data_IF_807356042649
#
_entry.id   IF_807356042649
#
_cell.length_a   1.000
_cell.length_b   1.000
_cell.length_c   1.000
_cell.angle_alpha   90.00
_cell.angle_beta   90.00
_cell.angle_gamma   90.00
#
_symmetry.space_group_name_H-M   'P 1'
#
loop_
_entity.id
_entity.type
_entity.pdbx_description
1 polymer ?
#
# COMPACT_ATOMS: atom_id res chain seq x y z
N UNK A 1 2.36 -19.95 -6.35
CA UNK A 1 1.20 -19.61 -6.72
C UNK A 1 0.16 -19.62 -5.68
N UNK A 2 -0.84 -18.80 -5.35
CA UNK A 2 -2.01 -18.62 -4.69
C UNK A 2 -2.63 -20.06 -4.48
N UNK A 3 -2.95 -20.31 -5.50
CA UNK A 3 -3.24 -21.82 -6.01
C UNK A 3 -2.82 -23.16 -5.14
N UNK A 4 -1.62 -23.01 -5.03
CA UNK A 4 -0.61 -24.15 -3.48
C UNK A 4 -1.47 -23.67 -2.21
N UNK A 5 -2.32 -22.87 -1.70
CA UNK A 5 -2.48 -22.58 -0.54
C UNK A 5 -4.19 -23.14 -0.44
N UNK A 6 -4.01 -23.26 -1.14
CA UNK A 6 -5.51 -24.10 -1.47
C UNK A 6 -6.94 -23.87 -0.77
N UNK A 7 -6.73 -22.78 -0.29
CA UNK A 7 -8.05 -21.94 0.21
C UNK A 7 -9.00 -21.91 0.02
N UNK A 8 -9.06 -21.30 -1.37
CA UNK A 8 -10.15 -20.75 -2.28
C UNK A 8 -10.11 -20.58 -4.26
N UNK A 9 -10.79 -21.00 -4.49
CA UNK A 9 -10.47 -20.54 -6.18
C UNK A 9 -10.34 -19.34 -6.51
N UNK A 10 -9.17 -19.62 -7.59
CA UNK A 10 -7.75 -18.26 -7.57
C UNK A 10 -8.61 -18.79 -9.28
N UNK A 11 -9.02 -17.59 -10.59
CA UNK A 11 -9.27 -17.44 -11.26
C UNK A 11 -8.10 -17.50 -12.46
N UNK A 12 -8.09 -18.04 -13.37
CA UNK A 12 -7.12 -18.14 -14.23
C UNK A 12 -6.45 -16.17 -14.47
N UNK A 13 -5.61 -16.11 -14.48
CA UNK A 13 -5.00 -14.34 -15.09
C UNK A 13 -4.11 -14.76 -15.91
N UNK A 14 -4.39 -13.59 -17.08
CA UNK A 14 -3.16 -13.09 -17.67
C UNK A 14 -1.83 -12.93 -16.92
N UNK A 15 -0.28 -13.14 -17.63
CA UNK A 15 0.73 -12.33 -16.91
C UNK A 15 0.57 -10.88 -17.13
N UNK A 16 -0.45 -10.17 -18.00
CA UNK A 16 -0.31 -9.06 -17.68
C UNK A 16 -0.91 -8.38 -16.38
N UNK A 17 -2.68 -9.70 -16.36
CA UNK A 17 -3.32 -9.45 -15.02
C UNK A 17 -2.29 -9.34 -13.98
N UNK A 18 -1.49 -10.40 -13.73
CA UNK A 18 -0.60 -10.73 -12.92
C UNK A 18 0.84 -9.39 -12.02
N UNK A 19 0.84 -9.29 -13.62
CA UNK A 19 1.51 -7.61 -13.16
C UNK A 19 1.32 -6.81 -12.26
N UNK A 20 -0.15 -6.17 -12.92
CA UNK A 20 -0.70 -5.47 -12.78
C UNK A 20 -1.16 -5.00 -10.90
N UNK A 21 -1.53 -6.80 -10.41
CA UNK A 21 -2.09 -7.05 -8.89
C UNK A 21 -0.84 -7.00 -8.38
N UNK A 22 0.20 -7.48 -8.70
CA UNK A 22 1.41 -7.33 -7.95
C UNK A 22 1.90 -5.38 -7.65
N UNK A 23 1.80 -4.94 -8.66
CA UNK A 23 2.03 -3.51 -8.15
C UNK A 23 1.73 -2.96 -7.63
N UNK A 24 0.28 -3.60 -7.44
CA UNK A 24 -0.64 -3.00 -6.63
C UNK A 24 -0.28 -3.52 -5.30
N UNK A 25 -0.22 -4.45 -4.48
CA UNK A 25 -0.53 -5.47 -3.39
C UNK A 25 1.18 -5.58 -3.28
N UNK A 26 1.92 -5.26 -3.69
CA UNK A 26 3.71 -5.76 -3.54
C UNK A 26 4.08 -4.51 -3.79
N UNK A 27 4.24 -4.33 -4.48
CA UNK A 27 5.25 -3.18 -5.31
C UNK A 27 5.24 -2.08 -4.88
N UNK A 28 3.99 -1.53 -4.27
CA UNK A 28 3.00 0.10 -4.41
C UNK A 28 3.53 -0.12 -2.46
N UNK A 29 3.16 -1.24 -1.85
CA UNK A 29 3.53 -1.01 -0.07
C UNK A 29 4.91 -0.98 -0.14
N UNK A 30 5.84 -1.73 -1.02
CA UNK A 30 7.52 -1.12 -0.54
C UNK A 30 7.88 -0.03 -0.86
N UNK A 31 7.23 0.47 -2.11
CA UNK A 31 7.66 1.96 -2.14
C UNK A 31 6.99 2.75 -1.29
N UNK A 32 5.72 2.93 -0.43
CA UNK A 32 5.08 3.29 0.64
C UNK A 32 6.12 3.56 1.85
N UNK A 33 6.27 2.33 1.95
CA UNK A 33 7.28 1.85 3.36
C UNK A 33 8.75 2.61 3.09
N UNK A 34 9.35 2.35 2.09
CA UNK A 34 10.83 3.20 1.39
C UNK A 34 10.56 5.05 1.88
N UNK A 35 9.56 5.55 1.25
CA UNK A 35 9.08 7.02 1.26
C UNK A 35 8.83 7.33 2.57
N UNK A 36 7.81 6.43 3.32
CA UNK A 36 7.28 7.44 4.63
C UNK A 36 9.01 6.71 5.50
N UNK A 37 9.97 6.11 5.48
CA UNK A 37 11.51 5.67 6.08
C UNK A 37 12.17 7.16 5.32
N UNK A 38 11.76 7.66 4.46
CA UNK A 38 12.69 8.67 3.27
C UNK A 38 12.29 9.97 4.25
N UNK A 39 11.38 10.51 4.62
CA UNK A 39 10.78 11.18 4.65
C UNK A 39 12.05 11.99 5.92
N UNK A 40 12.14 13.52 5.91
CA UNK A 40 12.69 14.42 6.39
C UNK A 40 12.13 14.61 7.86
N UNK A 41 11.34 13.72 8.58
CA UNK A 41 10.49 13.59 9.46
C UNK A 41 11.31 12.62 10.71
N UNK A 42 12.20 11.68 9.99
CA UNK A 42 12.86 10.48 10.85
C UNK A 42 13.79 11.15 11.01
N UNK A 43 14.06 11.21 12.81
CA UNK A 43 15.34 11.29 13.15
C UNK A 43 15.69 11.00 14.30
N UNK A 44 16.74 10.81 15.09
CA UNK A 44 17.25 9.89 15.98
C UNK A 44 16.52 9.38 17.22
N UNK A 45 15.66 10.18 17.95
CA UNK A 45 14.90 10.14 18.67
C UNK A 45 13.82 9.53 18.37
N UNK A 46 13.28 9.36 16.76
CA UNK A 46 11.90 8.99 16.59
C UNK A 46 11.73 7.50 16.91
N UNK A 47 13.07 6.40 17.34
CA UNK A 47 12.57 5.50 17.83
C UNK A 47 11.91 5.56 19.10
N UNK A 48 12.11 6.51 20.00
CA UNK A 48 11.52 6.43 21.13
C UNK A 48 9.68 6.32 20.84
N UNK A 49 9.17 6.86 19.95
CA UNK A 49 7.81 7.52 19.47
C UNK A 49 7.24 6.20 18.97
N UNK A 50 7.71 5.55 18.19
CA UNK A 50 7.38 4.48 17.54
C UNK A 50 6.39 3.74 18.29
N UNK A 51 5.16 3.38 17.67
CA UNK A 51 4.13 2.33 17.74
C UNK A 51 4.31 1.12 17.29
N UNK A 52 3.22 0.15 16.84
CA UNK A 52 2.95 -0.77 16.16
C UNK A 52 2.49 -0.66 14.52
N UNK A 53 1.53 1.04 14.45
CA UNK A 53 1.31 1.31 13.23
C UNK A 53 2.40 1.63 12.79
N UNK A 54 3.48 2.02 12.97
CA UNK A 54 4.32 3.04 12.57
C UNK A 54 5.54 1.28 12.39
N UNK A 55 5.62 0.62 12.49
CA UNK A 55 6.69 -0.73 12.69
C UNK A 55 6.17 -1.62 11.39
N UNK A 56 4.81 -1.38 11.36
CA UNK A 56 4.30 -2.42 10.80
C UNK A 56 4.19 -2.01 9.31
N UNK A 57 3.83 -0.56 9.13
CA UNK A 57 3.30 -0.04 7.69
C UNK A 57 5.38 0.11 7.52
N UNK A 58 6.11 0.36 7.95
CA UNK A 58 7.62 0.41 7.59
C UNK A 58 8.47 -0.44 7.25
N UNK A 59 7.95 -2.00 7.94
CA UNK A 59 8.54 -3.39 8.04
C UNK A 59 9.29 -3.85 6.86
N UNK A 60 8.64 -3.43 5.67
CA UNK A 60 9.36 -3.93 4.23
C UNK A 60 10.01 -3.18 3.92
N UNK A 61 10.68 -1.67 4.52
CA UNK A 61 11.39 -0.67 3.95
C UNK A 61 12.92 -1.25 4.05
N UNK A 62 13.39 -1.94 4.64
CA UNK A 62 14.71 -3.00 4.67
C UNK A 62 14.61 -4.02 3.72
N UNK A 63 14.58 -3.57 2.82
CA UNK A 63 15.10 -4.54 1.75
C UNK A 63 16.50 -4.76 0.93
N UNK A 64 16.29 -5.97 0.04
CA UNK A 64 17.66 -5.84 -0.92
C UNK A 64 17.57 -4.84 -2.29
N UNK A 65 18.18 -3.77 -2.10
CA UNK A 65 17.87 -2.84 -2.62
C UNK A 65 18.09 -3.00 -4.08
N UNK A 66 19.36 -3.80 -4.37
CA UNK A 66 19.86 -4.57 -5.50
C UNK A 66 18.11 -5.21 -6.03
N UNK A 67 17.82 -5.70 -5.64
CA UNK A 67 16.99 -7.05 -6.24
C UNK A 67 15.40 -5.86 -6.46
N UNK A 68 15.11 -5.05 -5.33
CA UNK A 68 13.89 -4.74 -5.79
C UNK A 68 14.07 -3.71 -6.47
N UNK A 69 15.00 -2.72 -6.88
CA UNK A 69 15.17 -1.93 -7.95
C UNK A 69 14.81 -2.52 -9.04
N UNK A 70 15.47 -3.85 -9.33
CA UNK A 70 15.51 -4.03 -10.48
C UNK A 70 14.05 -4.73 -10.71
N UNK A 71 13.19 -5.27 -9.30
CA UNK A 71 11.38 -5.58 -9.41
C UNK A 71 10.74 -4.27 -9.85
N UNK A 72 11.61 -3.50 -9.58
CA UNK A 72 10.16 -2.16 -9.42
C UNK A 72 10.33 -1.36 -11.14
N UNK A 73 11.93 -1.74 -11.75
CA UNK A 73 11.94 -1.14 -12.86
C UNK A 73 11.13 -2.21 -14.02
N UNK A 74 11.15 -3.89 -13.58
CA UNK A 74 10.70 -4.51 -14.35
C UNK A 74 9.04 -4.55 -14.87
N UNK A 75 7.97 -3.61 -13.85
CA UNK A 75 6.87 -3.71 -13.41
C UNK A 75 7.01 -2.18 -14.03
N UNK A 76 7.60 -1.50 -14.18
CA UNK A 76 7.46 0.39 -13.79
C UNK A 76 6.19 0.61 -14.61
N UNK A 77 5.65 0.47 -15.25
CA UNK A 77 5.04 0.92 -16.06
C UNK A 77 3.44 1.07 -14.75
N UNK A 78 2.93 -0.25 -14.63
CA UNK A 78 1.72 -0.53 -14.00
C UNK A 78 2.32 0.20 -12.38
N UNK A 79 3.44 0.20 -11.91
CA UNK A 79 3.62 0.38 -10.28
C UNK A 79 3.61 2.55 -10.31
N UNK A 80 4.05 2.69 -11.39
CA UNK A 80 3.81 4.22 -12.16
C UNK A 80 2.14 4.52 -11.53
N UNK A 81 1.83 4.28 -12.08
CA UNK A 81 0.15 4.08 -11.99
C UNK A 81 -0.28 3.93 -10.55
N UNK A 82 -0.23 3.24 -10.38
CA UNK A 82 -0.95 2.73 -9.13
C UNK A 82 0.04 3.79 -7.95
N UNK A 83 0.84 4.32 -7.95
CA UNK A 83 1.37 5.29 -7.36
C UNK A 83 0.74 6.57 -7.63
N UNK A 84 0.53 6.80 -8.76
CA UNK A 84 -0.39 8.23 -8.93
C UNK A 84 -1.91 7.91 -8.88
N UNK A 85 -2.19 6.49 -8.50
CA UNK A 85 -3.68 6.75 -7.89
C UNK A 85 -3.45 6.72 -6.28
N UNK A 86 -2.25 6.45 -5.81
CA UNK A 86 -2.19 6.07 -4.53
C UNK A 86 -2.16 8.14 -3.93
N UNK A 87 -1.21 8.55 -5.04
CA UNK A 87 -1.53 10.13 -4.49
C UNK A 87 -2.68 10.48 -4.89
N UNK A 88 -3.14 10.32 -5.57
CA UNK A 88 -4.57 10.69 -5.92
C UNK A 88 -5.24 10.74 -4.39
N UNK A 89 -5.43 9.54 -4.09
CA UNK A 89 -6.32 8.52 -2.65
C UNK A 89 -5.87 9.65 -1.74
N UNK A 90 -4.66 9.55 -1.91
CA UNK A 90 -3.33 10.73 -0.45
C UNK A 90 -3.61 12.03 -0.20
N UNK A 91 -4.26 12.47 -1.49
CA UNK A 91 -4.30 14.03 -1.80
C UNK A 91 -6.22 14.48 -1.56
N UNK A 92 -6.90 13.30 -1.29
CA UNK A 92 -7.81 13.77 -0.77
C UNK A 92 -8.59 13.90 0.56
N UNK A 93 -7.32 12.80 1.08
CA UNK A 93 -7.71 13.23 2.53
C UNK A 93 -6.67 14.52 3.38
N UNK A 94 -5.37 14.75 2.60
CA UNK A 94 -4.62 15.94 2.83
C UNK A 94 -5.73 16.90 2.27
N UNK A 95 -6.64 17.11 1.25
CA UNK A 95 -7.15 18.35 0.84
C UNK A 95 -8.66 18.11 2.21
N UNK A 96 -9.06 17.26 2.27
CA UNK A 96 -9.90 17.12 3.64
C UNK A 96 -9.65 17.86 4.24
N UNK A 97 -8.17 17.48 5.34
CA UNK A 97 -7.49 18.19 6.22
C UNK A 97 -7.36 19.43 6.35
N UNK A 98 -6.87 20.26 5.04
CA UNK A 98 -6.55 21.07 5.06
C UNK A 98 -7.55 22.35 5.07
N UNK A 99 -8.91 21.63 4.61
CA UNK A 99 -10.00 22.55 4.56
C UNK A 99 -11.14 22.29 6.18
N UNK A 100 -10.23 21.78 6.76
CA UNK A 100 -10.91 21.22 7.84
C UNK A 100 -12.46 20.64 7.74
N UNK A 101 -12.79 20.14 6.50
CA UNK A 101 -13.66 19.14 6.12
C UNK A 101 -13.98 17.86 7.04
N UNK A 102 -14.63 17.83 8.04
CA UNK A 102 -14.89 16.77 8.80
C UNK A 102 -15.89 15.75 8.18
N UNK A 103 -16.71 16.11 7.45
CA UNK A 103 -17.42 15.38 6.91
C UNK A 103 -16.45 14.37 5.99
N UNK A 104 -15.76 15.14 4.58
CA UNK A 104 -15.28 14.57 3.74
C UNK A 104 -14.61 13.39 4.09
N UNK A 105 -13.45 13.77 5.55
CA UNK A 105 -12.53 13.21 6.16
C UNK A 105 -13.42 12.05 7.06
N UNK A 106 -14.40 12.05 7.42
CA UNK A 106 -15.32 11.01 8.29
C UNK A 106 -15.48 9.96 6.95
N UNK A 107 -15.92 10.34 5.66
CA UNK A 107 -16.83 9.86 5.01
C UNK A 107 -15.43 8.73 4.13
N UNK A 108 -14.66 9.33 3.75
CA UNK A 108 -12.84 8.58 3.30
C UNK A 108 -12.81 7.72 4.36
N UNK A 109 -12.65 7.88 5.34
CA UNK A 109 -12.09 7.08 6.49
C UNK A 109 -13.10 5.73 6.56
N UNK A 110 -14.40 6.36 6.80
CA UNK A 110 -15.76 5.11 6.53
C UNK A 110 -15.73 3.93 5.56
N UNK A 111 -15.21 5.04 4.30
CA UNK A 111 -15.36 4.37 3.14
C UNK A 111 -13.99 3.68 3.23
N UNK A 112 -13.34 3.25 3.58
CA UNK A 112 -11.67 2.87 3.52
C UNK A 112 -11.92 1.49 4.67
N UNK A 113 -12.57 1.70 6.03
CA UNK A 113 -12.78 1.03 6.64
C UNK A 113 -13.52 -0.28 6.27
N UNK A 114 -14.57 0.36 5.52
CA UNK A 114 -15.71 -0.83 5.01
C UNK A 114 -15.13 -1.65 3.88
N UNK A 115 -14.27 -0.86 2.84
CA UNK A 115 -13.59 -1.64 2.22
C UNK A 115 -12.80 -2.66 2.57
N UNK A 116 -12.20 -2.39 3.99
CA UNK A 116 -11.38 -3.42 4.28
C UNK A 116 -12.07 -4.51 5.05
N UNK A 117 -12.94 -4.68 5.45
CA UNK A 117 -14.00 -5.07 5.81
C UNK A 117 -14.54 -5.94 5.03
N UNK A 118 -14.74 -5.50 3.98
CA UNK A 118 -15.14 -6.58 2.68
C UNK A 118 -14.24 -7.47 2.16
N UNK A 119 -13.03 -6.86 2.48
CA UNK A 119 -11.79 -8.24 1.76
C UNK A 119 -11.07 -9.00 2.69
N UNK A 120 -11.58 -8.73 3.62
CA UNK A 120 -10.97 -9.33 4.86
C UNK A 120 -12.15 -10.58 5.39
N UNK A 121 -13.95 -10.06 5.12
CA UNK A 121 -14.69 -11.10 5.06
C UNK A 121 -14.61 -12.14 3.99
N UNK A 122 -14.47 -12.15 2.56
CA UNK A 122 -13.81 -12.48 1.29
C UNK A 122 -12.80 -13.25 1.69
N UNK A 123 -11.90 -12.59 2.41
CA UNK A 123 -10.81 -13.76 2.94
C UNK A 123 -10.94 -15.12 3.35
N UNK A 124 -11.74 -14.79 4.35
CA UNK A 124 -12.76 -15.91 5.53
C UNK A 124 -13.74 -17.18 5.07
N UNK A 125 -13.59 -16.79 3.45
CA UNK A 125 -14.83 -17.80 2.24
C UNK A 125 -14.20 -18.31 1.83
#
# INVERSE_FOLDING_TARGET
MALALGCRHVPSITPEEHDRHIAYTSDLTHVLAAALINSPSLKEDTKYFTGGSFRDETRVADINSSLWTDLFLANRENLLLEIDRFTESLSAIKTALDRADKNTLHELLEKAGKRKRNLTAADKT
#
